data_IF_190433915961
#
_entry.id   IF_190433915961
#
_cell.length_a   1.000
_cell.length_b   1.000
_cell.length_c   1.000
_cell.angle_alpha   90.00
_cell.angle_beta   90.00
_cell.angle_gamma   90.00
#
_symmetry.space_group_name_H-M   'P 1'
#
loop_
_entity.id
_entity.type
_entity.pdbx_description
1 polymer ?
#
# COMPACT_ATOMS: atom_id res chain seq x y z
N UNK A 1 -9.96 16.52 -5.73
CA UNK A 1 -9.07 15.91 -4.62
C UNK A 1 -8.60 14.47 -5.28
N UNK A 2 -9.23 13.98 -5.97
CA UNK A 2 -8.57 12.33 -6.57
C UNK A 2 -6.67 12.65 -6.99
N UNK A 3 -6.50 13.54 -7.56
CA UNK A 3 -5.49 13.94 -8.00
C UNK A 3 -4.30 14.09 -6.94
N UNK A 4 -5.09 14.47 -5.92
CA UNK A 4 -4.02 15.64 -4.61
C UNK A 4 -3.96 14.09 -4.21
N UNK A 5 -4.98 13.30 -3.68
CA UNK A 5 -4.71 11.91 -3.42
C UNK A 5 -3.39 10.68 -4.08
N UNK A 6 -3.71 10.67 -5.31
CA UNK A 6 -2.79 10.55 -5.68
C UNK A 6 -1.55 10.23 -6.03
N UNK A 7 -1.23 12.03 -5.45
CA UNK A 7 0.24 12.31 -5.71
C UNK A 7 0.30 12.17 -4.31
N UNK A 8 -0.24 12.54 -2.95
CA UNK A 8 0.35 11.94 -1.90
C UNK A 8 0.67 10.31 -1.37
N UNK A 9 -0.56 9.32 -1.93
CA UNK A 9 -0.06 8.08 -2.13
C UNK A 9 0.77 7.66 -3.02
N UNK A 10 1.26 8.00 -3.67
CA UNK A 10 2.70 8.47 -4.83
C UNK A 10 3.81 8.36 -3.86
N UNK A 11 4.29 9.63 -2.89
CA UNK A 11 5.05 10.62 -2.62
C UNK A 11 4.72 9.61 -0.56
N UNK A 12 4.48 9.12 -0.45
CA UNK A 12 3.83 8.18 0.31
C UNK A 12 4.40 6.85 0.38
N UNK A 13 4.36 5.97 -0.64
CA UNK A 13 5.47 5.36 -1.44
C UNK A 13 6.61 4.64 -1.20
N UNK A 14 7.11 6.22 -1.77
CA UNK A 14 8.84 6.02 -1.99
C UNK A 14 9.02 6.63 -0.62
N UNK A 15 8.48 7.11 0.34
CA UNK A 15 8.92 7.51 1.50
C UNK A 15 9.09 5.93 2.59
N UNK A 16 7.74 5.10 2.28
CA UNK A 16 7.84 3.88 3.16
C UNK A 16 8.72 3.10 2.06
N UNK A 17 9.42 3.51 0.96
CA UNK A 17 10.14 2.10 0.49
C UNK A 17 11.65 2.65 0.63
N UNK A 18 12.15 4.03 1.20
CA UNK A 18 12.92 4.31 1.83
C UNK A 18 13.23 4.20 2.99
N UNK A 19 12.30 4.21 4.24
CA UNK A 19 12.65 3.42 5.13
C UNK A 19 12.65 1.77 5.20
N UNK A 20 11.85 1.34 4.22
CA UNK A 20 11.35 -0.56 4.53
C UNK A 20 12.83 -1.40 3.71
N UNK A 21 14.08 -1.97 4.00
CA UNK A 21 15.19 -2.55 3.11
C UNK A 21 14.14 -3.97 2.65
N UNK A 22 14.55 -3.92 1.15
CA UNK A 22 14.05 -4.84 0.57
C UNK A 22 13.37 -3.84 -0.27
N UNK A 23 12.34 -3.08 -0.75
CA UNK A 23 11.52 -2.71 -1.02
C UNK A 23 11.93 -1.63 -1.97
N UNK A 24 11.70 -1.65 -3.76
CA UNK A 24 12.61 -0.72 -4.48
C UNK A 24 11.89 0.40 -5.03
N UNK A 25 11.92 1.47 -5.30
CA UNK A 25 10.64 2.03 -6.26
C UNK A 25 12.02 2.66 -7.32
N UNK A 26 11.70 2.89 -8.43
CA UNK A 26 12.49 3.37 -9.39
C UNK A 26 12.51 4.43 -9.54
N UNK A 27 11.74 5.10 -9.38
CA UNK A 27 11.24 6.33 -9.39
C UNK A 27 9.92 7.19 -8.96
N UNK A 28 10.03 8.50 -9.19
CA UNK A 28 8.24 9.25 -8.67
C UNK A 28 7.53 8.43 -10.04
N UNK A 29 7.76 8.23 -11.03
CA UNK A 29 6.61 7.56 -12.14
C UNK A 29 5.96 6.27 -11.79
N UNK A 30 7.17 4.97 -11.65
CA UNK A 30 6.89 4.01 -10.84
C UNK A 30 6.18 4.43 -9.39
N UNK A 31 6.14 5.48 -8.23
CA UNK A 31 4.99 5.49 -7.16
C UNK A 31 4.22 5.52 -7.84
N UNK A 32 3.99 6.52 -9.13
CA UNK A 32 2.59 7.09 -9.18
C UNK A 32 1.85 6.00 -10.08
N UNK A 33 2.31 4.73 -10.64
CA UNK A 33 1.82 3.65 -11.31
C UNK A 33 1.37 2.80 -9.92
N UNK A 34 2.62 2.61 -9.06
CA UNK A 34 2.24 1.56 -8.15
C UNK A 34 0.61 2.15 -6.99
N UNK A 35 0.69 3.75 -7.01
CA UNK A 35 -0.14 4.43 -6.12
C UNK A 35 -1.86 3.92 -6.78
N UNK A 36 -1.43 4.20 -8.21
CA UNK A 36 -2.86 4.00 -8.99
C UNK A 36 -3.35 2.22 -8.97
N UNK A 37 -2.51 1.23 -9.62
CA UNK A 37 -2.65 0.19 -9.32
C UNK A 37 -3.45 0.19 -7.62
N UNK A 38 -2.42 0.57 -6.75
CA UNK A 38 -2.73 0.14 -4.86
C UNK A 38 -4.30 0.58 -5.04
N UNK A 39 -4.51 1.53 -5.59
CA UNK A 39 -5.60 2.30 -5.39
C UNK A 39 -6.83 2.06 -6.00
N UNK A 40 -6.73 1.23 -7.34
CA UNK A 40 -7.64 0.59 -7.81
C UNK A 40 -7.95 -0.58 -6.95
N UNK A 41 -6.88 -1.61 -6.76
CA UNK A 41 -7.04 -2.56 -6.33
C UNK A 41 -7.78 -2.78 -4.68
N UNK A 42 -7.46 -1.81 -4.02
CA UNK A 42 -8.45 -1.15 -2.49
C UNK A 42 -9.96 -1.05 -2.84
N UNK A 43 -9.88 -0.66 -4.18
CA UNK A 43 -11.27 0.35 -3.78
C UNK A 43 -12.50 -1.30 -4.81
N UNK A 44 -11.39 -1.75 -5.46
CA UNK A 44 -12.41 -3.25 -5.78
C UNK A 44 -11.86 -4.34 -5.53
N UNK A 45 -11.30 -4.70 -5.05
CA UNK A 45 -10.52 -6.13 -4.50
C UNK A 45 -10.95 -6.28 -3.11
N UNK A 46 -10.19 -5.41 -2.35
CA UNK A 46 -10.02 -5.26 -0.97
C UNK A 46 -11.38 -5.93 -0.35
N UNK A 47 -12.23 -5.10 -0.37
CA UNK A 47 -13.39 -5.11 -0.03
C UNK A 47 -14.18 -6.95 -0.10
N UNK A 48 -14.02 -7.46 -1.13
CA UNK A 48 -14.41 -8.48 -1.35
C UNK A 48 -13.29 -9.63 -0.48
N UNK A 49 -12.14 -9.44 -0.65
CA UNK A 49 -11.25 -10.13 -0.20
C UNK A 49 -11.44 -10.36 1.92
N UNK A 50 -11.64 -8.96 2.40
CA UNK A 50 -12.18 -9.11 3.24
C UNK A 50 -13.37 -9.45 3.71
N UNK A 51 -14.23 -9.43 3.11
CA UNK A 51 -16.04 -10.06 3.37
C UNK A 51 -15.33 -11.46 3.30
N UNK A 52 -14.88 -12.05 2.27
CA UNK A 52 -14.77 -13.94 2.22
C UNK A 52 -14.15 -14.39 3.43
N UNK A 53 -13.01 -13.32 3.86
CA UNK A 53 -12.28 -13.82 5.00
C UNK A 53 -12.45 -13.38 6.38
N UNK A 54 -13.81 -12.68 6.74
CA UNK A 54 -13.99 -12.10 7.88
C UNK A 54 -14.13 -12.91 8.86
N UNK A 55 -14.50 -14.35 9.09
CA UNK A 55 -14.05 -15.00 10.22
C UNK A 55 -12.75 -15.12 10.72
N UNK A 56 -11.95 -15.11 9.48
CA UNK A 56 -10.60 -15.48 9.88
C UNK A 56 -9.79 -14.14 10.34
N UNK A 57 -10.55 -12.89 10.01
CA UNK A 57 -10.26 -11.49 10.66
C UNK A 57 -10.58 -11.55 12.08
N UNK A 58 -11.95 -12.01 12.31
CA UNK A 58 -12.60 -12.00 13.61
C UNK A 58 -12.07 -12.17 14.38
N UNK A 59 -11.33 -13.83 14.19
CA UNK A 59 -10.45 -14.33 15.43
C UNK A 59 -8.82 -14.51 15.44
N UNK A 60 -8.51 -13.33 14.39
CA UNK A 60 -7.21 -13.18 14.75
C UNK A 60 -6.99 -11.20 14.96
N UNK A 61 -8.47 -11.00 15.51
CA UNK A 61 -8.58 -9.59 15.67
C UNK A 61 -8.10 -8.56 14.36
N UNK A 62 -8.25 -8.78 13.38
CA UNK A 62 -7.89 -7.60 12.54
C UNK A 62 -6.36 -8.08 12.24
N UNK A 63 -5.59 -8.95 12.37
CA UNK A 63 -4.43 -9.35 12.04
C UNK A 63 -4.21 -9.60 10.56
N UNK A 64 -5.11 -10.54 9.95
CA UNK A 64 -5.11 -11.23 8.98
C UNK A 64 -5.25 -10.12 7.74
N UNK A 65 -6.20 -8.33 8.24
CA UNK A 65 -6.16 -7.62 7.57
C UNK A 65 -4.39 -7.28 6.80
N UNK A 66 -3.63 -7.19 7.71
CA UNK A 66 -2.02 -7.00 7.68
C UNK A 66 -1.73 -8.25 6.29
N UNK A 67 -2.50 -9.34 6.71
CA UNK A 67 -1.69 -10.17 5.54
C UNK A 67 -2.46 -10.15 4.34
N UNK A 68 -3.43 -9.31 3.91
CA UNK A 68 -4.09 -8.92 2.96
C UNK A 68 -3.10 -8.23 1.38
N UNK A 69 -2.92 -6.82 3.08
CA UNK A 69 -2.51 -5.71 2.00
C UNK A 69 -1.22 -5.93 2.01
N UNK A 70 -0.23 -7.33 2.52
CA UNK A 70 0.81 -7.66 1.63
C UNK A 70 1.12 -8.59 0.60
N UNK A 71 0.06 -9.17 0.61
CA UNK A 71 -0.43 -9.73 -0.68
C UNK A 71 -0.62 -8.42 -2.06
N UNK A 72 -1.44 -7.95 -1.43
CA UNK A 72 -1.91 -6.81 -2.73
C UNK A 72 -0.30 -6.21 -3.23
N UNK A 73 0.20 -5.33 -2.05
CA UNK A 73 1.84 -5.08 -2.56
C UNK A 73 2.38 -5.98 -2.99
N UNK A 74 2.42 -6.83 -2.74
CA UNK A 74 3.07 -8.50 -4.22
C UNK A 74 2.57 -7.90 -5.09
N UNK A 75 1.43 -8.15 -5.33
CA UNK A 75 1.11 -8.40 -6.31
C UNK A 75 1.14 -7.20 -7.42
N UNK A 76 0.85 -5.83 -6.86
CA UNK A 76 1.56 -4.73 -6.76
C UNK A 76 3.49 -5.02 -7.70
N UNK A 77 3.77 -5.30 -7.32
CA UNK A 77 5.11 -5.54 -7.46
C UNK A 77 5.39 -5.97 -8.50
N UNK A 78 4.26 -7.20 -8.33
CA UNK A 78 4.33 -8.03 -9.90
C UNK A 78 3.91 -7.43 -11.64
N UNK A 79 3.28 -6.39 -11.06
CA UNK A 79 2.50 -5.81 -12.30
C UNK A 79 3.07 -4.52 -12.68
N UNK A 80 3.55 -4.15 -11.78
CA UNK A 80 4.41 -2.44 -12.06
C UNK A 80 5.74 -2.44 -12.13
N UNK A 81 6.36 -1.88 -13.26
CA UNK A 81 7.76 -2.46 -13.51
C UNK A 81 8.65 -1.39 -12.50
N UNK A 82 9.43 -1.82 -12.29
CA UNK A 82 10.22 -0.51 -11.35
C UNK A 82 9.73 -0.26 -10.01
N UNK A 83 9.06 -1.38 -9.36
CA UNK A 83 8.38 -1.65 -8.40
C UNK A 83 8.94 -2.73 -7.32
N UNK A 84 9.42 -2.88 -6.50
CA UNK A 84 10.38 -4.26 -6.43
C UNK A 84 10.36 -4.57 -5.05
N UNK A 85 9.77 -5.97 -4.48
CA UNK A 85 9.54 -6.43 -2.99
C UNK A 85 10.41 -7.42 -2.81
N UNK A 86 10.94 -7.64 -2.06
CA UNK A 86 11.93 -8.60 -1.69
C UNK A 86 11.49 -9.91 -1.50
N UNK A 87 9.77 -9.49 -0.66
CA UNK A 87 9.45 -10.69 0.37
C UNK A 87 8.29 -10.29 0.82
N UNK A 88 7.55 -11.45 1.50
CA UNK A 88 6.14 -11.33 2.30
C UNK A 88 6.35 -10.35 3.63
N UNK A 89 7.62 -10.61 4.47
CA UNK A 89 7.83 -9.70 5.44
C UNK A 89 8.08 -8.01 5.02
N UNK A 90 8.61 -8.28 4.10
CA UNK A 90 9.20 -6.77 3.84
C UNK A 90 7.79 -6.36 2.99
N UNK A 91 6.60 -6.56 2.53
CA UNK A 91 5.41 -6.02 1.80
C UNK A 91 4.60 -5.67 2.72
N UNK A 92 4.75 -6.86 3.76
CA UNK A 92 3.78 -6.27 5.29
C UNK A 92 4.43 -5.17 6.00
N UNK A 93 5.50 -4.94 6.10
CA UNK A 93 5.75 -3.86 6.50
C UNK A 93 5.93 -2.67 5.73
N UNK A 94 6.08 -3.00 4.82
CA UNK A 94 5.53 -1.94 3.52
C UNK A 94 4.55 -1.01 3.91
N UNK A 95 3.65 -1.95 4.02
CA UNK A 95 2.34 -1.47 3.82
C UNK A 95 1.90 -1.10 5.02
N UNK A 96 2.56 -1.05 6.18
CA UNK A 96 1.81 -1.08 7.23
C UNK A 96 2.87 0.69 7.44
N UNK A 97 4.18 0.74 7.18
CA UNK A 97 4.40 1.94 7.09
C UNK A 97 3.87 2.83 5.66
N UNK A 98 3.49 2.55 4.91
CA UNK A 98 2.85 3.41 3.79
C UNK A 98 1.43 3.83 4.70
N UNK A 99 0.67 3.01 5.27
CA UNK A 99 -0.47 3.53 5.93
C UNK A 99 -0.16 4.84 6.99
N UNK A 100 0.50 4.49 7.65
CA UNK A 100 0.66 5.61 8.40
C UNK A 100 1.94 6.75 7.55
N UNK A 101 2.27 6.79 6.85
CA UNK A 101 2.80 7.97 6.08
C UNK A 101 1.91 8.45 5.55
N UNK A 102 0.97 7.70 4.57
CA UNK A 102 -0.18 8.60 3.71
C UNK A 102 -0.80 9.07 5.14
N UNK A 103 -1.65 8.43 5.96
CA UNK A 103 -2.51 9.02 6.89
C UNK A 103 -1.65 10.17 7.46
N UNK A 104 -0.27 10.53 7.60
CA UNK A 104 -0.13 11.77 8.51
C UNK A 104 0.18 12.87 7.25
N UNK A 105 0.24 12.28 6.07
CA UNK A 105 0.42 13.51 5.07
C UNK A 105 -0.81 13.71 4.67
N UNK A 106 -1.78 13.05 4.45
CA UNK A 106 -3.24 13.49 4.18
C UNK A 106 -3.83 14.11 5.31
N UNK A 107 -3.39 14.27 6.76
CA UNK A 107 -3.87 15.19 7.52
C UNK A 107 -2.86 16.25 7.14
N UNK A 108 -1.65 16.57 7.49
CA UNK A 108 -1.39 17.82 7.07
C UNK A 108 -2.13 18.40 5.70
N UNK A 109 -2.29 18.05 4.66
CA UNK A 109 -2.74 18.61 3.46
C UNK A 109 -4.13 19.15 4.00
N UNK A 110 -4.65 18.32 4.67
CA UNK A 110 -6.05 18.18 4.88
C UNK A 110 -6.29 20.19 5.55
N UNK A 111 -5.22 20.32 6.59
CA UNK A 111 -5.92 21.26 7.52
C UNK A 111 -5.11 22.53 7.11
N UNK A 112 -4.42 22.23 6.03
CA UNK A 112 -4.14 23.29 5.01
C UNK A 112 -5.26 24.09 3.81
#
# INVERSE_FOLDING_TARGET
>A
MLLVRWLIMAVSIMAAAYVIPGVIVSGFFSALWVALFLGIVNVLIKPILILITLPINILTLGLFTFVINAVLVLLASAVVKGFQVSGFFSAMFFSIVLSVVNYLLSVIVSVR
#
